data_IF_906706611788
#
_entry.id   IF_906706611788
#
_cell.length_a   1.000
_cell.length_b   1.000
_cell.length_c   1.000
_cell.angle_alpha   90.00
_cell.angle_beta   90.00
_cell.angle_gamma   90.00
#
_symmetry.space_group_name_H-M   'P 1'
#
loop_
_entity.id
_entity.type
_entity.pdbx_description
1 polymer ?
#
# COMPACT_ATOMS: atom_id res chain seq x y z
N UNK A 1 -6.68 3.76 -10.04
CA UNK A 1 -7.99 3.85 -9.68
C UNK A 1 -8.85 2.52 -9.83
N UNK A 2 -9.02 2.14 -11.65
CA UNK A 2 -9.66 1.24 -12.12
C UNK A 2 -9.04 0.22 -11.35
N UNK A 3 -7.92 -0.36 -11.33
CA UNK A 3 -7.36 -1.97 -10.34
C UNK A 3 -7.57 -1.73 -8.92
N UNK A 4 -7.46 -0.91 -8.15
CA UNK A 4 -7.69 -0.69 -6.87
C UNK A 4 -9.47 -1.10 -6.74
N UNK A 5 -9.67 -0.68 -7.42
CA UNK A 5 -11.85 -1.20 -7.50
C UNK A 5 -12.16 -1.92 -7.88
N UNK A 6 -11.06 -2.87 -8.70
CA UNK A 6 -11.71 -4.23 -9.49
C UNK A 6 -11.10 -5.34 -8.21
N UNK A 7 -9.74 -4.94 -7.98
CA UNK A 7 -9.47 -5.60 -6.50
C UNK A 7 -10.36 -5.63 -5.46
N UNK A 8 -11.03 -5.08 -4.81
CA UNK A 8 -12.07 -4.80 -3.96
C UNK A 8 -13.35 -5.41 -4.56
N UNK A 9 -13.91 -5.00 -5.84
CA UNK A 9 -15.36 -5.82 -5.89
C UNK A 9 -15.23 -6.74 -6.99
N UNK A 10 -14.48 -7.75 -7.40
CA UNK A 10 -14.17 -8.79 -8.29
C UNK A 10 -13.38 -9.84 -6.90
N UNK A 11 -12.36 -9.14 -6.15
CA UNK A 11 -11.37 -10.25 -5.58
C UNK A 11 -11.56 -9.90 -4.20
N UNK A 12 -12.82 -9.07 -3.55
CA UNK A 12 -13.06 -8.69 -1.95
C UNK A 12 -11.86 -8.24 -1.31
N UNK A 13 -10.49 -7.55 -2.30
CA UNK A 13 -9.63 -7.26 -1.14
C UNK A 13 -10.00 -5.84 -0.46
N UNK A 14 -9.41 -5.50 1.11
CA UNK A 14 -10.17 -4.45 1.61
C UNK A 14 -9.01 -3.65 1.72
N UNK A 15 -8.50 -2.38 1.83
CA UNK A 15 -7.69 -1.46 1.73
C UNK A 15 -7.04 -0.94 3.10
N UNK A 16 -6.06 -0.96 3.51
CA UNK A 16 -5.30 -0.48 4.69
C UNK A 16 -4.88 0.76 4.11
N UNK A 17 -4.90 1.76 4.82
CA UNK A 17 -3.62 3.11 4.04
C UNK A 17 -3.25 3.04 5.52
N UNK A 18 -1.26 3.06 5.38
CA UNK A 18 -0.74 3.53 6.24
C UNK A 18 -0.19 4.63 5.74
N UNK A 19 0.30 5.66 6.15
CA UNK A 19 0.41 7.55 5.51
C UNK A 19 1.21 8.44 6.46
N UNK A 20 1.97 8.82 5.99
CA UNK A 20 2.83 9.65 7.04
C UNK A 20 2.00 11.37 6.71
N UNK A 21 1.47 12.00 7.61
CA UNK A 21 0.76 13.30 7.67
C UNK A 21 0.53 13.95 9.21
N UNK A 22 0.41 14.94 9.03
CA UNK A 22 0.32 15.57 10.35
C UNK A 22 -0.87 15.21 11.18
N UNK A 23 -0.26 15.54 12.32
CA UNK A 23 -1.56 15.03 13.49
C UNK A 23 -2.83 16.04 13.81
N UNK A 24 -2.64 17.28 12.47
CA UNK A 24 -4.37 18.20 12.16
C UNK A 24 -5.51 17.00 11.81
N UNK A 25 -5.98 16.92 12.51
CA UNK A 25 -7.60 16.14 12.57
C UNK A 25 -8.33 16.76 11.09
N UNK A 26 -8.49 17.90 11.00
CA UNK A 26 -8.99 18.24 9.56
C UNK A 26 -7.83 17.80 8.05
N UNK A 27 -6.97 17.37 8.02
CA UNK A 27 -6.22 17.12 7.58
C UNK A 27 -6.27 15.87 7.04
N UNK A 28 -6.15 15.03 7.90
CA UNK A 28 -6.36 13.68 8.10
C UNK A 28 -8.11 13.12 7.65
N UNK A 29 -9.06 13.89 8.07
CA UNK A 29 -10.21 13.76 7.52
C UNK A 29 -10.70 14.40 6.42
N UNK A 30 -9.75 15.38 5.40
CA UNK A 30 -9.56 16.04 3.94
C UNK A 30 -9.20 14.59 3.39
N UNK A 31 -8.12 13.77 3.63
CA UNK A 31 -7.39 12.88 3.05
C UNK A 31 -7.96 11.57 2.89
N UNK A 32 -8.82 11.08 4.15
CA UNK A 32 -9.81 9.81 4.05
C UNK A 32 -11.41 10.36 3.47
N UNK A 33 -11.56 11.77 3.36
CA UNK A 33 -12.75 11.93 1.92
C UNK A 33 -11.83 11.83 0.61
N UNK A 34 -11.08 12.15 0.43
CA UNK A 34 -10.14 12.36 -1.07
C UNK A 34 -9.77 10.97 -1.45
N UNK A 35 -9.70 10.12 -0.88
CA UNK A 35 -9.30 8.49 -1.40
C UNK A 35 -10.98 7.73 -1.29
N UNK A 36 -11.79 7.96 -0.09
CA UNK A 36 -13.04 7.62 -0.34
C UNK A 36 -13.58 7.83 -1.58
N UNK A 37 -13.36 9.34 -2.25
CA UNK A 37 -13.81 10.04 -3.04
C UNK A 37 -13.63 9.30 -4.70
N UNK A 38 -12.37 9.03 -4.78
CA UNK A 38 -11.41 8.84 -6.28
C UNK A 38 -11.81 6.99 -6.10
N UNK A 39 -11.60 5.78 -4.75
CA UNK A 39 -11.47 4.77 -4.95
C UNK A 39 -13.07 4.20 -4.19
N UNK A 40 -13.96 4.63 -4.01
CA UNK A 40 -15.06 4.15 -3.40
C UNK A 40 -15.22 4.31 -1.57
N UNK A 41 -16.40 4.30 -1.20
CA UNK A 41 -16.42 4.26 0.63
C UNK A 41 -16.23 2.70 0.97
N UNK A 42 -16.47 1.76 -0.17
CA UNK A 42 -16.59 0.58 0.47
C UNK A 42 -14.95 -0.03 0.16
N UNK A 43 -13.63 0.59 -0.29
CA UNK A 43 -12.55 0.09 -0.46
C UNK A 43 -11.39 0.14 0.44
N UNK A 44 -11.91 0.96 1.23
CA UNK A 44 -10.52 1.18 2.30
C UNK A 44 -11.39 0.60 3.70
N UNK A 45 -10.66 0.26 4.61
CA UNK A 45 -11.49 -0.60 5.81
C UNK A 45 -10.44 0.16 7.10
N UNK A 46 -9.47 0.55 6.97
CA UNK A 46 -8.98 1.23 7.61
C UNK A 46 -7.60 2.20 7.52
N UNK A 47 -7.54 3.57 8.16
CA UNK A 47 -6.86 4.19 7.92
C UNK A 47 -5.49 4.65 8.87
N UNK A 48 -4.58 4.51 8.73
CA UNK A 48 -3.70 4.78 9.56
C UNK A 48 -2.62 5.48 9.31
N UNK A 49 -2.44 6.97 10.23
CA UNK A 49 -1.83 8.26 10.35
C UNK A 49 -1.08 8.07 10.92
N UNK A 50 0.34 8.36 10.68
CA UNK A 50 1.39 8.43 11.16
C UNK A 50 2.03 10.08 11.46
N UNK A 51 2.79 10.00 12.26
CA UNK A 51 4.05 11.46 12.50
C UNK A 51 4.42 11.53 11.19
N UNK A 52 4.54 12.79 10.44
CA UNK A 52 5.72 13.70 9.29
C UNK A 52 7.37 12.78 9.58
N UNK A 53 7.63 12.16 8.52
CA UNK A 53 8.68 11.14 9.19
C UNK A 53 8.94 10.19 10.39
N UNK A 54 7.89 9.99 10.53
CA UNK A 54 7.96 8.81 11.57
C UNK A 54 7.77 7.67 10.46
N UNK A 55 8.84 6.31 11.13
CA UNK A 55 8.88 5.13 10.17
C UNK A 55 7.50 4.47 10.81
N UNK A 56 7.53 3.79 9.57
CA UNK A 56 6.23 2.81 9.50
C UNK A 56 6.28 1.23 10.15
N UNK A 57 8.09 0.97 10.34
CA UNK A 57 8.08 -0.18 11.68
C UNK A 57 6.71 -0.91 12.34
N UNK A 58 6.43 0.52 13.21
CA UNK A 58 5.66 0.12 14.28
C UNK A 58 3.69 -0.45 14.01
N UNK A 59 4.00 0.40 12.76
CA UNK A 59 2.51 0.09 12.42
C UNK A 59 2.66 -0.76 11.43
N UNK A 60 3.40 -1.64 10.76
CA UNK A 60 3.54 -2.43 10.09
C UNK A 60 3.67 -4.00 10.78
N UNK A 61 4.50 -3.95 12.39
CA UNK A 61 4.44 -4.95 12.98
C UNK A 61 2.90 -5.68 13.46
N UNK A 62 1.95 -4.64 13.64
CA UNK A 62 0.64 -5.06 13.34
C UNK A 62 -0.18 -6.11 12.48
N UNK A 63 0.71 -6.31 11.70
CA UNK A 63 0.14 -7.38 10.14
C UNK A 63 1.20 -8.61 10.08
N UNK A 64 1.92 -8.70 11.26
CA UNK A 64 3.46 -9.69 11.00
C UNK A 64 2.65 -10.94 10.67
N UNK A 65 3.36 -11.21 9.31
CA UNK A 65 2.32 -12.80 9.46
C UNK A 65 1.38 -13.06 8.93
N UNK A 66 0.18 -11.92 8.62
CA UNK A 66 -0.52 -11.85 8.01
C UNK A 66 -0.68 -12.42 6.44
N UNK A 67 0.07 -12.19 6.08
CA UNK A 67 0.28 -12.66 4.29
C UNK A 67 -0.36 -11.38 3.23
N UNK A 68 -0.65 -10.32 4.04
CA UNK A 68 -1.28 -9.34 2.99
C UNK A 68 -0.24 -8.83 2.43
N UNK A 69 -0.70 -8.10 1.35
CA UNK A 69 -0.15 -7.12 0.22
C UNK A 69 0.48 -5.80 0.74
N UNK A 70 1.69 -5.65 0.70
CA UNK A 70 2.30 -4.14 1.01
C UNK A 70 2.81 -3.58 0.21
N UNK A 71 2.12 -2.83 -0.95
CA UNK A 71 2.35 -1.65 -1.86
C UNK A 71 3.17 -0.39 -1.20
N UNK A 72 4.36 -0.06 -1.78
CA UNK A 72 5.38 0.59 -1.06
C UNK A 72 6.21 1.16 -2.23
N UNK A 73 6.57 2.78 -2.08
CA UNK A 73 7.40 3.07 -3.49
C UNK A 73 8.81 3.22 -2.63
N UNK A 74 8.83 3.42 -1.30
CA UNK A 74 10.28 3.32 -0.56
C UNK A 74 10.73 2.21 -0.13
N UNK A 75 12.08 2.23 -0.45
CA UNK A 75 13.09 0.83 -0.39
C UNK A 75 12.96 -0.18 0.90
N UNK A 76 12.88 1.20 2.15
CA UNK A 76 13.38 0.83 3.20
C UNK A 76 12.35 0.52 3.87
N UNK A 77 10.82 0.78 3.72
CA UNK A 77 9.24 0.78 3.97
C UNK A 77 9.23 -0.66 3.10
N UNK A 78 9.49 -0.89 2.26
CA UNK A 78 9.22 -2.28 1.86
C UNK A 78 9.87 -3.67 2.19
N UNK A 79 10.96 -3.14 2.76
CA UNK A 79 12.23 -4.30 3.30
C UNK A 79 11.85 -4.44 4.92
N UNK A 80 11.16 -3.57 5.07
CA UNK A 80 10.55 -3.56 6.63
C UNK A 80 9.27 -4.37 6.38
N UNK A 81 8.37 -4.17 5.24
CA UNK A 81 7.04 -4.78 5.67
C UNK A 81 7.59 -6.35 5.26
N UNK A 82 8.54 -6.72 4.07
CA UNK A 82 9.47 -7.87 4.14
C UNK A 82 9.64 -8.91 5.38
N UNK A 83 10.01 -8.25 5.90
CA UNK A 83 10.79 -8.91 7.65
C UNK A 83 9.56 -8.85 8.34
N UNK A 84 8.44 -8.40 8.60
CA UNK A 84 7.53 -8.64 9.14
C UNK A 84 6.70 -9.88 8.09
N UNK A 85 6.98 -9.98 7.48
CA UNK A 85 6.46 -11.56 6.90
C UNK A 85 5.31 -11.22 6.02
N UNK A 86 5.32 -9.34 5.68
CA UNK A 86 4.38 -9.67 4.20
C UNK A 86 4.81 -9.75 2.99
N UNK A 87 3.93 -9.86 1.62
CA UNK A 87 4.07 -9.40 0.55
C UNK A 87 4.03 -8.15 0.03
N UNK A 88 5.88 -7.53 0.00
CA UNK A 88 6.09 -6.17 -0.39
C UNK A 88 6.05 -6.47 -1.96
N UNK A 89 5.71 -5.26 -2.66
CA UNK A 89 5.53 -5.18 -3.84
C UNK A 89 6.29 -3.08 -3.80
N UNK A 90 7.11 -3.57 -4.69
CA UNK A 90 7.49 -2.13 -4.70
C UNK A 90 7.28 -1.41 -5.91
N UNK A 91 6.28 0.00 -5.96
CA UNK A 91 6.02 0.60 -6.91
C UNK A 91 7.51 1.32 -7.42
N UNK A 92 7.91 1.24 -8.80
CA UNK A 92 8.93 2.51 -9.28
C UNK A 92 8.23 3.59 -9.64
N UNK A 93 9.42 4.16 -8.91
CA UNK A 93 9.12 5.91 -8.78
C UNK A 93 11.11 6.47 -8.87
N UNK A 94 11.14 7.48 -9.12
CA UNK A 94 12.18 8.49 -9.99
C UNK A 94 13.45 7.25 -8.59
N UNK A 95 13.07 7.42 -7.26
CA UNK A 95 14.41 7.42 -6.07
C UNK A 95 14.52 6.17 -6.05
N UNK A 96 14.04 4.85 -6.70
CA UNK A 96 14.70 3.22 -6.70
C UNK A 96 14.96 2.73 -8.00
N UNK A 97 14.66 3.83 -8.98
CA UNK A 97 14.96 2.96 -10.18
C UNK A 97 16.20 1.65 -10.81
N UNK A 98 16.91 2.13 -9.71
CA UNK A 98 18.49 1.19 -9.56
C UNK A 98 18.21 0.28 -8.79
N UNK A 99 17.10 -0.04 -7.81
CA UNK A 99 16.81 -0.60 -6.94
C UNK A 99 16.20 -2.55 -7.11
N UNK A 100 17.13 -3.23 -6.88
CA UNK A 100 16.45 -4.62 -7.25
C UNK A 100 17.12 -5.33 -6.02
N UNK A 101 15.78 -6.24 -5.41
CA UNK A 101 15.65 -7.30 -4.40
C UNK A 101 14.90 -8.65 -4.91
N UNK A 102 15.80 -9.86 -4.52
CA UNK A 102 15.34 -11.19 -4.61
C UNK A 102 13.49 -11.21 -5.01
N UNK A 103 13.48 -10.59 -3.53
CA UNK A 103 11.98 -11.26 -2.91
C UNK A 103 10.87 -10.12 -3.30
N UNK A 104 11.24 -8.81 -3.25
CA UNK A 104 10.55 -7.67 -3.42
C UNK A 104 10.43 -7.44 -4.75
N UNK A 105 9.30 -8.05 -5.69
CA UNK A 105 8.99 -7.53 -7.00
C UNK A 105 9.08 -5.84 -8.01
N UNK A 106 9.45 -5.35 -8.38
CA UNK A 106 9.07 -3.90 -8.75
C UNK A 106 8.38 -3.51 -9.72
N UNK A 107 7.46 -2.98 -9.66
CA UNK A 107 6.00 -2.83 -10.97
C UNK A 107 6.27 -1.09 -10.90
N UNK A 108 5.72 -1.33 -12.20
CA UNK A 108 5.32 0.27 -12.69
C UNK A 108 4.08 0.44 -12.40
N UNK A 109 2.97 0.19 -12.39
CA UNK A 109 1.73 0.66 -12.12
C UNK A 109 0.69 -0.40 -11.87
N UNK A 110 -0.19 -0.14 -11.38
CA UNK A 110 -1.24 -1.06 -10.39
C UNK A 110 -1.90 -2.00 -11.34
N UNK A 111 -1.54 -2.08 -12.80
CA UNK A 111 -2.16 -2.84 -13.67
C UNK A 111 -0.83 -4.02 -13.67
N UNK A 112 0.62 -3.97 -13.31
CA UNK A 112 1.28 -5.00 -12.85
C UNK A 112 1.52 -5.24 -11.90
N UNK A 113 0.67 -4.75 -10.50
CA UNK A 113 0.23 -5.19 -9.17
C UNK A 113 -0.96 -5.85 -9.59
N UNK A 114 -2.21 -5.72 -10.44
CA UNK A 114 -3.40 -6.38 -10.23
C UNK A 114 -2.81 -7.79 -10.78
N UNK A 115 -1.90 -7.98 -11.92
CA UNK A 115 -1.06 -9.46 -12.43
C UNK A 115 -0.80 -9.95 -11.60
N UNK A 116 -0.15 -9.85 -10.51
CA UNK A 116 1.16 -9.84 -9.55
C UNK A 116 -0.02 -10.89 -8.50
N UNK A 117 -0.96 -9.77 -7.94
CA UNK A 117 -1.57 -10.55 -7.24
C UNK A 117 -3.03 -11.73 -7.44
N UNK A 118 -2.80 -11.31 -8.64
CA UNK A 118 -4.53 -12.28 -8.91
C UNK A 118 -4.07 -13.35 -9.76
N UNK A 119 -2.93 -12.96 -10.55
CA UNK A 119 -2.35 -13.99 -11.75
C UNK A 119 -3.30 -13.62 -13.01
N UNK A 120 -4.01 -12.85 -12.96
CA UNK A 120 -4.76 -12.49 -14.34
C UNK A 120 -4.16 -11.27 -15.08
N UNK A 121 -4.44 -11.55 -16.26
CA UNK A 121 -4.09 -10.26 -17.04
C UNK A 121 -5.44 -9.57 -17.77
N UNK A 122 -5.18 -8.14 -17.40
CA UNK A 122 -6.79 -7.91 -17.63
C UNK A 122 -6.30 -6.77 -18.90
#
# INVERSE_FOLDING_TARGET
MYYVKKLNEKHGYKFHVITSLSKNKNAQDLRKMNLRKLFGKQTFEKFIFLDTGADKDDALEKYRDSGCWWIEDKTLNAETGLAVGLNSILMEHGHNLDYNHPKIPKVKNWQEIYQLITGETD
#
